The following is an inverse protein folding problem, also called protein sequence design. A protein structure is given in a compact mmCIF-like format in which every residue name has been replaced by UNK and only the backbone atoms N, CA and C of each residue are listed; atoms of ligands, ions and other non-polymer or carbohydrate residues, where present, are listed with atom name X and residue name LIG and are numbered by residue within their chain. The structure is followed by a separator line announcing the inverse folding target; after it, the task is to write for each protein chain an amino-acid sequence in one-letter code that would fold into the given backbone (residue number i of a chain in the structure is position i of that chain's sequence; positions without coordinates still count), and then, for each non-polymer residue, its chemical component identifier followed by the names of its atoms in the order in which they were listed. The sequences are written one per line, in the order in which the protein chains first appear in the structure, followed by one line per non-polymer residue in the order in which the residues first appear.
data_IF_298500049555
#
_entry.id   IF_298500049555
#
_cell.length_a   1.000
_cell.length_b   1.000
_cell.length_c   1.000
_cell.angle_alpha   90.00
_cell.angle_beta   90.00
_cell.angle_gamma   90.00
#
_symmetry.space_group_name_H-M   'P 1'
#
loop_
_entity.id
_entity.type
_entity.pdbx_description
1 polymer ?
#
# COMPACT_ATOMS: atom_id res chain seq x y z
N UNK A 1 3.75 -0.91 8.24
CA UNK A 1 2.99 -0.64 9.40
C UNK A 1 3.21 1.25 9.86
N UNK A 2 2.51 1.68 11.31
CA UNK A 2 2.50 2.67 11.74
C UNK A 2 3.89 3.48 12.19
N UNK A 3 4.85 2.19 12.64
CA UNK A 3 6.24 2.72 13.29
C UNK A 3 7.17 2.65 11.92
N UNK A 4 6.43 2.58 10.84
CA UNK A 4 6.96 2.36 9.38
C UNK A 4 8.12 1.44 9.39
N UNK A 5 8.08 0.08 10.02
CA UNK A 5 8.28 -1.08 9.30
C UNK A 5 7.62 -1.55 8.41
N UNK A 6 8.31 -2.32 7.40
CA UNK A 6 8.01 -2.76 6.00
C UNK A 6 8.52 -4.42 5.78
N UNK A 7 7.05 -5.12 5.94
CA UNK A 7 8.03 -6.83 5.34
C UNK A 7 6.94 -7.57 4.46
N UNK A 8 7.40 -8.28 3.85
CA UNK A 8 6.71 -9.35 2.74
C UNK A 8 6.40 -10.48 3.55
N UNK A 9 4.78 -10.70 3.51
CA UNK A 9 4.12 -12.03 3.43
C UNK A 9 4.43 -13.27 2.73
N UNK A 10 5.48 -13.49 3.11
CA UNK A 10 6.18 -14.35 2.36
C UNK A 10 4.61 -15.82 2.03
N UNK A 11 4.04 -16.60 1.65
CA UNK A 11 3.32 -17.77 1.16
C UNK A 11 3.65 -18.74 0.30
N UNK A 12 3.23 -19.76 0.28
CA UNK A 12 3.97 -21.11 -1.33
C UNK A 12 2.56 -21.20 -1.51
N UNK A 13 2.33 -21.31 -3.60
CA UNK A 13 1.91 -21.58 -3.82
C UNK A 13 0.99 -22.90 -3.99
N UNK A 14 2.22 -24.19 -3.28
CA UNK A 14 1.61 -25.39 -2.71
C UNK A 14 0.51 -25.08 -1.67
N UNK A 15 0.23 -24.36 -1.11
CA UNK A 15 -0.38 -24.22 0.03
C UNK A 15 -1.90 -23.59 -0.52
N UNK A 16 -2.47 -23.59 -2.01
CA UNK A 16 -3.63 -23.06 -2.42
C UNK A 16 -4.17 -21.74 -2.28
N UNK A 17 -5.67 -22.23 -1.27
CA UNK A 17 -6.59 -20.94 -0.83
C UNK A 17 -5.78 -21.10 0.95
N UNK A 18 -5.23 -22.18 1.51
CA UNK A 18 -4.89 -21.65 2.65
C UNK A 18 -3.65 -20.61 2.50
N UNK A 19 -2.93 -20.21 1.73
CA UNK A 19 -2.93 -18.90 2.02
C UNK A 19 -3.21 -17.57 2.48
N UNK A 20 -4.65 -17.60 1.84
CA UNK A 20 -5.34 -16.51 2.00
C UNK A 20 -5.63 -16.61 3.37
N UNK A 21 -5.48 -17.93 4.18
CA UNK A 21 -5.96 -17.21 5.70
C UNK A 21 -4.32 -17.17 6.24
N UNK A 22 -3.27 -17.38 6.05
CA UNK A 22 -2.00 -16.25 6.50
C UNK A 22 -1.95 -15.09 6.07
N UNK A 23 -2.52 -14.98 5.35
CA UNK A 23 -2.74 -13.26 4.85
C UNK A 23 -3.45 -12.49 5.42
N UNK A 24 -4.66 -13.35 5.91
CA UNK A 24 -5.45 -12.13 6.94
C UNK A 24 -5.12 -12.49 8.41
N UNK A 25 -4.19 -13.40 8.86
CA UNK A 25 -3.53 -13.48 10.54
C UNK A 25 -2.30 -12.48 10.19
N UNK A 26 -1.90 -12.70 9.05
CA UNK A 26 -0.32 -11.75 8.98
C UNK A 26 -1.03 -10.00 9.76
N UNK A 27 -2.43 -9.69 9.01
CA UNK A 27 -3.05 -8.65 8.55
C UNK A 27 -3.57 -8.21 10.26
N UNK A 28 -4.28 -9.44 10.60
CA UNK A 28 -4.25 -9.07 12.48
C UNK A 28 -3.81 -9.15 13.45
N UNK A 29 -2.48 -9.48 13.04
CA UNK A 29 -1.38 -9.38 14.01
C UNK A 29 -0.89 -8.42 13.81
N UNK A 30 -0.50 -7.59 12.79
CA UNK A 30 -0.45 -6.13 12.65
C UNK A 30 -1.19 -5.13 12.92
N UNK A 31 -2.48 -5.13 13.02
CA UNK A 31 -3.19 -3.85 13.50
C UNK A 31 -3.27 -4.58 15.12
N UNK A 32 -3.22 -5.60 15.69
CA UNK A 32 -3.23 -6.25 16.73
C UNK A 32 -1.51 -5.47 17.72
N UNK A 33 -0.75 -5.63 17.19
CA UNK A 33 0.85 -5.19 17.82
C UNK A 33 1.02 -3.90 17.27
N UNK A 34 0.80 -3.68 16.26
CA UNK A 34 1.13 -2.30 15.41
C UNK A 34 0.53 -0.75 16.20
N UNK A 35 -0.47 -1.29 16.99
CA UNK A 35 -1.45 -0.05 17.95
C UNK A 35 -2.48 0.32 16.72
N UNK A 36 -3.15 1.15 17.69
CA UNK A 36 -4.53 1.63 16.54
C UNK A 36 -3.76 2.37 15.29
N UNK A 37 -4.73 1.63 14.09
CA UNK A 37 -4.55 1.87 12.86
C UNK A 37 -5.77 3.34 12.27
N UNK A 38 -5.44 4.15 11.97
CA UNK A 38 -6.36 5.36 11.49
C UNK A 38 -7.06 5.22 10.04
N UNK A 39 -5.64 4.35 9.24
CA UNK A 39 -5.77 4.75 7.75
C UNK A 39 -5.06 3.46 7.20
N UNK A 40 -5.78 2.36 6.67
CA UNK A 40 -4.61 1.13 5.53
C UNK A 40 -5.17 1.65 4.49
N UNK A 41 -3.76 1.60 3.84
CA UNK A 41 -3.60 2.22 1.86
C UNK A 41 -3.34 0.65 1.24
N UNK A 42 -4.33 0.81 0.31
CA UNK A 42 -4.23 -0.35 -0.79
C UNK A 42 -3.90 0.11 -2.09
N UNK A 43 -3.09 -0.80 -2.82
CA UNK A 43 -2.93 -0.70 -4.16
C UNK A 43 -3.96 -1.06 -4.90
N UNK A 44 -5.01 0.08 -5.83
CA UNK A 44 -6.68 -0.45 -6.36
C UNK A 44 -5.72 -1.11 -7.49
N UNK A 45 -7.13 -2.55 -7.97
CA UNK A 45 -6.72 -3.39 -8.77
C UNK A 45 -7.21 -2.81 -10.69
N UNK A 46 -6.13 -2.71 -11.09
CA UNK A 46 -6.90 -2.19 -12.38
C UNK A 46 -7.82 -3.55 -13.30
N UNK A 47 -8.74 -3.26 -13.30
CA UNK A 47 -10.19 -3.77 -14.45
C UNK A 47 -9.26 -4.34 -15.63
N UNK A 48 -9.18 -5.47 -15.64
CA UNK A 48 -8.59 -6.65 -16.49
C UNK A 48 -7.47 -6.79 -16.20
N UNK A 49 -7.20 -6.97 -15.20
CA UNK A 49 -5.79 -7.42 -14.80
C UNK A 49 -5.59 -8.85 -15.23
N UNK A 50 -4.91 -9.41 -15.80
CA UNK A 50 -4.13 -10.95 -16.34
C UNK A 50 -4.63 -11.94 -14.90
N UNK A 51 -4.06 -11.27 -14.03
CA UNK A 51 -4.07 -12.11 -12.52
C UNK A 51 -5.03 -11.68 -11.95
N UNK A 52 -6.30 -11.12 -11.75
CA UNK A 52 -7.59 -10.46 -10.93
C UNK A 52 -8.37 -11.36 -10.53
N UNK A 53 -8.25 -12.41 -10.96
CA UNK A 53 -8.64 -13.74 -9.49
C UNK A 53 -7.87 -14.02 -9.00
N UNK A 54 -7.04 -14.29 -8.73
CA UNK A 54 -5.95 -14.72 -7.69
C UNK A 54 -5.79 -13.21 -7.03
N UNK A 55 -5.90 -12.26 -7.02
CA UNK A 55 -5.25 -11.02 -6.96
C UNK A 55 -6.65 -10.62 -6.15
N UNK A 56 -7.70 -10.52 -7.17
CA UNK A 56 -9.02 -10.71 -6.43
C UNK A 56 -9.33 -11.33 -5.33
N UNK A 57 -9.01 -12.34 -4.89
CA UNK A 57 -9.29 -12.99 -3.81
C UNK A 57 -8.58 -12.50 -2.40
N UNK A 58 -7.28 -12.35 -2.69
CA UNK A 58 -6.04 -11.55 -1.40
C UNK A 58 -6.72 -10.38 -0.87
N UNK A 59 -7.43 -9.32 -2.51
CA UNK A 59 -8.29 -7.60 -1.60
C UNK A 59 -9.26 -8.09 -0.72
N UNK A 60 -9.90 -9.54 -1.41
CA UNK A 60 -11.31 -9.82 -0.75
C UNK A 60 -11.37 -9.81 0.61
N UNK A 61 -9.87 -11.01 1.15
CA UNK A 61 -9.82 -11.27 2.28
C UNK A 61 -8.99 -10.10 2.99
N UNK A 62 -7.97 -9.42 2.79
CA UNK A 62 -7.72 -8.30 3.54
C UNK A 62 -8.47 -6.92 3.49
N UNK A 63 -9.41 -6.96 3.26
CA UNK A 63 -11.01 -5.69 2.58
C UNK A 63 -11.48 -5.94 3.92
N UNK A 64 -11.89 -7.62 4.05
CA UNK A 64 -13.18 -8.32 4.88
C UNK A 64 -12.33 -8.01 6.57
N UNK A 65 -10.81 -8.24 6.32
CA UNK A 65 -10.14 -8.25 7.87
C UNK A 65 -10.03 -7.23 8.07
N UNK A 66 -9.90 -5.80 7.46
CA UNK A 66 -10.06 -4.59 7.83
C UNK A 66 -11.58 -4.25 8.57
N UNK A 67 -12.42 -4.78 7.61
CA UNK A 67 -13.91 -4.11 8.16
C UNK A 67 -13.74 -4.71 9.17
N UNK A 68 -13.53 -6.23 9.70
CA UNK A 68 -14.19 -6.90 11.00
C UNK A 68 -13.27 -5.86 11.93
N UNK A 69 -12.01 -5.84 11.45
CA UNK A 69 -11.18 -4.52 12.48
C UNK A 69 -11.42 -3.26 12.47
N UNK A 70 -12.50 -2.82 11.86
CA UNK A 70 -13.15 -1.41 11.55
C UNK A 70 -12.15 -0.19 11.48
N UNK A 71 -11.58 -0.96 10.51
CA UNK A 71 -9.48 0.20 10.28
C UNK A 71 -10.31 0.40 8.48
N UNK A 72 -10.65 1.76 8.26
CA UNK A 72 -10.61 2.08 7.10
C UNK A 72 -9.79 1.85 6.06
N UNK A 73 -10.22 1.92 5.08
CA UNK A 73 -9.09 1.94 3.69
C UNK A 73 -9.32 3.18 3.04
N UNK A 74 -8.11 3.19 2.02
CA UNK A 74 -8.03 4.00 0.52
C UNK A 74 -7.33 2.82 -0.38
N UNK A 75 -8.07 3.18 -0.94
CA UNK A 75 -7.09 2.97 -2.89
C UNK A 75 -6.63 3.67 -3.61
N UNK A 76 -5.13 2.94 -4.00
CA UNK A 76 -4.84 4.00 -4.77
C UNK A 76 -3.93 3.48 -6.28
N UNK A 77 -4.25 3.54 -7.61
CA UNK A 77 -3.95 2.96 -8.68
C UNK A 77 -2.87 3.11 -8.83
N UNK A 78 -2.14 1.76 -9.07
CA UNK A 78 -0.44 1.84 -9.54
C UNK A 78 0.14 3.32 -10.38
N UNK A 79 -0.49 3.65 -11.31
CA UNK A 79 -0.72 4.90 -11.81
C UNK A 79 -0.23 6.15 -11.00
N UNK A 80 -1.41 6.46 -10.18
CA UNK A 80 -1.35 7.49 -9.26
C UNK A 80 -0.26 7.19 -8.52
N UNK A 81 0.24 5.84 -7.60
CA UNK A 81 1.20 5.73 -6.73
C UNK A 81 2.55 5.98 -7.31
N UNK A 82 2.38 5.68 -8.51
CA UNK A 82 3.47 6.22 -9.11
C UNK A 82 4.19 7.63 -9.38
N UNK A 83 3.08 8.47 -10.12
CA UNK A 83 2.84 9.74 -10.20
C UNK A 83 3.09 10.80 -8.68
N UNK A 84 2.62 10.67 -7.84
CA UNK A 84 2.91 10.58 -6.09
C UNK A 84 4.27 10.53 -6.22
N UNK A 85 5.04 9.15 -6.07
CA UNK A 85 6.24 8.99 -5.60
C UNK A 85 7.29 9.57 -7.09
N UNK A 86 7.27 9.93 -7.86
CA UNK A 86 8.06 9.76 -8.79
C UNK A 86 7.62 11.27 -9.65
N UNK A 87 6.75 11.80 -9.90
CA UNK A 87 6.45 12.70 -10.92
C UNK A 87 5.42 12.46 -11.94
N UNK A 88 5.76 11.00 -12.20
CA UNK A 88 5.47 10.66 -13.50
C UNK A 88 4.75 9.33 -13.63
N UNK A 89 3.75 8.89 -13.95
CA UNK A 89 2.51 7.83 -13.50
C UNK A 89 3.06 6.53 -14.42
N UNK A 90 3.81 6.61 -15.30
CA UNK A 90 4.46 5.29 -15.71
C UNK A 90 6.24 5.05 -15.55
N UNK A 91 6.33 5.36 -14.04
CA UNK A 91 7.79 5.00 -13.64
C UNK A 91 7.74 3.22 -13.58
N UNK A 92 8.95 2.97 -13.48
CA UNK A 92 9.15 2.15 -13.34
C UNK A 92 9.95 1.54 -12.18
N UNK A 93 10.49 0.51 -11.72
CA UNK A 93 10.45 0.07 -10.45
C UNK A 93 11.45 0.98 -9.34
N UNK A 94 12.92 0.89 -10.65
CA UNK A 94 14.05 1.52 -10.27
C UNK A 94 13.71 2.79 -9.96
N UNK A 95 12.86 3.78 -10.71
CA UNK A 95 12.58 5.08 -10.45
C UNK A 95 11.72 5.47 -9.16
N UNK A 96 11.07 4.07 -9.03
CA UNK A 96 10.45 4.61 -7.67
C UNK A 96 11.24 4.22 -6.43
N UNK A 97 12.22 3.17 -6.45
CA UNK A 97 13.30 2.95 -5.39
C UNK A 97 14.12 3.76 -5.36
N UNK A 98 14.31 4.74 -6.29
CA UNK A 98 15.65 5.73 -6.36
C UNK A 98 14.84 6.76 -5.89
N UNK A 99 13.64 7.25 -6.34
CA UNK A 99 12.61 8.28 -5.53
C UNK A 99 12.97 7.85 -3.95
N UNK A 100 12.58 6.73 -3.33
CA UNK A 100 12.29 6.84 -2.13
C UNK A 100 13.97 6.81 -1.52
N UNK A 101 15.10 6.15 -1.79
CA UNK A 101 15.74 6.39 -1.40
C UNK A 101 16.23 7.83 -1.39
N UNK A 102 15.94 8.95 -2.37
CA UNK A 102 16.07 9.98 -2.13
C UNK A 102 15.69 10.96 -1.35
N UNK A 103 14.29 10.30 -0.98
CA UNK A 103 13.52 11.42 0.33
C UNK A 103 13.29 10.82 1.15
N UNK A 104 13.50 9.59 1.89
CA UNK A 104 13.96 9.32 3.05
C UNK A 104 15.13 8.42 3.39
N UNK A 105 16.01 8.39 2.48
CA UNK A 105 17.39 7.70 2.68
C UNK A 105 17.22 6.23 2.84
N UNK A 106 16.07 5.40 2.77
CA UNK A 106 15.40 4.01 2.70
C UNK A 106 15.63 3.35 1.16
N UNK A 107 16.57 2.00 1.65
CA UNK A 107 16.24 0.97 0.56
C UNK A 107 15.81 -0.32 1.04
N UNK A 108 14.80 -0.59 -0.15
CA UNK A 108 14.21 -1.97 0.00
C UNK A 108 14.74 -3.10 -0.76
N UNK A 109 14.71 -4.34 0.55
CA UNK A 109 15.04 -5.56 0.07
C UNK A 109 13.96 -6.35 -1.20
N UNK A 110 13.17 -5.48 -1.61
CA UNK A 110 12.28 -6.00 -2.88
C UNK A 110 11.40 -4.71 -3.52
N UNK A 111 10.72 -4.60 -4.39
CA UNK A 111 9.61 -3.93 -5.14
C UNK A 111 8.34 -3.46 -3.92
N UNK A 112 8.15 -4.81 -3.83
CA UNK A 112 6.80 -4.68 -3.01
C UNK A 112 6.87 -3.63 -1.81
N UNK A 113 7.92 -4.11 -1.35
CA UNK A 113 8.17 -3.04 -0.01
C UNK A 113 8.28 -1.30 0.32
N UNK A 114 8.83 -1.20 -1.38
CA UNK A 114 9.05 0.41 -1.97
C UNK A 114 7.78 0.88 -2.21
N UNK A 115 6.92 -0.26 -3.10
CA UNK A 115 5.42 0.27 -3.46
C UNK A 115 4.21 0.29 -2.11
N UNK A 116 4.43 -0.54 -0.88
CA UNK A 116 3.89 -0.12 0.48
C UNK A 116 4.51 0.67 1.14
N UNK A 117 6.27 1.18 1.50
CA UNK A 117 6.14 2.49 1.98
C UNK A 117 5.50 3.88 1.25
N UNK A 118 6.08 4.05 -0.47
CA UNK A 118 4.90 4.71 -0.82
C UNK A 118 2.97 5.25 -0.66
N UNK A 119 2.63 3.89 -0.36
CA UNK A 119 1.09 3.61 -0.15
C UNK A 119 1.11 4.25 1.59
N UNK A 120 2.21 3.96 2.30
CA UNK A 120 2.12 4.42 3.46
C UNK A 120 2.43 5.95 3.66
N UNK A 121 3.10 6.64 2.84
CA UNK A 121 3.35 7.76 3.23
C UNK A 121 2.56 8.52 2.20
N UNK A 122 1.70 8.29 1.33
CA UNK A 122 0.33 8.46 0.56
C UNK A 122 -0.46 9.27 1.41
N UNK A 123 -1.00 7.73 2.15
CA UNK A 123 -2.02 8.10 3.58
C UNK A 123 -1.95 8.75 4.48
N UNK A 124 0.03 9.02 5.06
CA UNK A 124 0.03 10.15 6.31
C UNK A 124 -0.34 11.47 5.11
N UNK A 125 0.37 11.58 3.92
CA UNK A 125 0.00 13.06 3.27
C UNK A 125 -1.51 13.52 3.78
N UNK A 126 -2.56 12.09 3.46
CA UNK A 126 -3.69 12.61 3.42
C UNK A 126 -4.70 13.06 4.97
N UNK A 127 -3.91 12.08 5.80
CA UNK A 127 -3.67 12.58 7.05
C UNK A 127 -3.42 13.74 8.33
N UNK A 128 -2.24 14.43 6.49
CA UNK A 128 -2.07 15.44 7.32
C UNK A 128 -0.83 15.36 8.22
N UNK A 129 -0.19 14.27 8.16
CA UNK A 129 1.17 13.66 8.60
C UNK A 129 2.35 13.55 7.75
N UNK A 130 2.63 14.71 6.64
CA UNK A 130 3.30 14.20 5.45
C UNK A 130 4.65 13.80 6.40
N UNK A 131 5.48 12.88 5.58
CA UNK A 131 6.67 12.09 5.87
C UNK A 131 8.11 13.20 5.32
N UNK A 132 7.78 13.76 4.19
CA UNK A 132 8.84 14.40 3.62
C UNK A 132 8.03 15.75 2.85
N UNK A 133 8.64 16.73 2.29
CA UNK A 133 7.87 17.79 1.64
C UNK A 133 8.00 17.45 0.17
N UNK A 134 6.77 17.33 -0.74
CA UNK A 134 6.92 17.02 -2.28
C UNK A 134 6.52 18.29 -2.66
N UNK A 135 6.93 17.89 -4.04
CA UNK A 135 6.40 19.25 -5.33
C UNK A 135 4.40 19.19 -5.54
N UNK A 136 4.02 19.93 -5.17
CA UNK A 136 2.47 20.51 -5.49
C UNK A 136 1.82 19.85 -6.09
N UNK A 137 2.48 19.58 -7.17
CA UNK A 137 2.34 18.87 -8.22
C UNK A 137 2.29 17.45 -8.37
N UNK A 138 3.22 16.96 -7.17
CA UNK A 138 2.71 15.10 -6.95
C UNK A 138 1.95 15.14 -6.39
N UNK A 139 1.59 15.92 -5.30
CA UNK A 139 1.06 15.32 -3.82
C UNK A 139 -0.46 15.48 -4.81
N UNK A 140 -1.16 16.46 -5.61
CA UNK A 140 -2.42 16.65 -5.88
C UNK A 140 -2.51 15.95 -6.80
N UNK A 141 -1.59 14.57 -6.91
CA UNK A 141 -1.63 13.59 -7.66
C UNK A 141 -2.76 12.35 -6.72
N UNK A 142 -2.76 12.77 -5.45
CA UNK A 142 -3.71 11.81 -4.57
C UNK A 142 -4.83 12.15 -4.43
N UNK A 143 -5.45 13.39 -5.22
CA UNK A 143 -7.07 14.12 -5.22
C UNK A 143 -7.67 12.50 -6.44
N UNK A 144 -6.80 12.00 -7.05
CA UNK A 144 -7.51 10.71 -7.65
C UNK A 144 -7.51 9.12 -6.65
N UNK A 145 -7.27 9.46 -5.58
CA UNK A 145 -7.22 8.17 -4.99
C UNK A 145 -8.36 7.89 -4.39
N UNK A 146 -9.39 6.75 -3.96
CA UNK A 146 -10.35 6.49 -3.58
C UNK A 146 -10.00 6.44 -1.68
N UNK A 147 -10.50 7.57 -0.90
CA UNK A 147 -10.52 7.95 0.30
C UNK A 147 -11.67 7.71 0.60
N UNK A 148 -11.52 6.91 2.30
CA UNK A 148 -12.43 6.53 2.91
C UNK A 148 -13.24 7.95 3.54
N UNK A 149 -14.62 7.87 3.21
CA UNK A 149 -15.48 9.09 4.64
C UNK A 149 -14.77 9.26 5.70
N UNK A 150 -14.11 10.47 5.82
CA UNK A 150 -14.10 10.75 7.15
C UNK A 150 -14.85 10.62 8.66
#
# INVERSE_FOLDING_TARGET
MPNGNCHTIATKVADGDARLVQISESIRVAITVGGPIDLAVIEDLPVGARSAGITGMVHGVVRETLNIASVPYALISPATLKAYATGAGNADKTAMALAAFKRYGIEFADDNQCDAWWLRAAGLQHLGEPLVSLPAAQIARLDKAKWPAR
#
